data_IF_655515509408
#
_entry.id   IF_655515509408
#
_cell.length_a   1.000
_cell.length_b   1.000
_cell.length_c   1.000
_cell.angle_alpha   90.00
_cell.angle_beta   90.00
_cell.angle_gamma   90.00
#
_symmetry.space_group_name_H-M   'P 1'
#
loop_
_entity.id
_entity.type
_entity.pdbx_description
1 polymer ?
#
# COMPACT_ATOMS: atom_id res chain seq x y z
N UNK A 1 -31.47 -15.80 -24.82
CA UNK A 1 -30.37 -15.54 -25.35
C UNK A 1 -29.56 -14.94 -24.33
N UNK A 2 -29.09 -15.82 -22.96
CA UNK A 2 -28.18 -15.11 -22.10
C UNK A 2 -27.38 -13.53 -22.17
N UNK A 3 -27.38 -12.71 -21.84
CA UNK A 3 -26.27 -11.74 -21.62
C UNK A 3 -25.23 -12.00 -21.11
N UNK A 4 -24.17 -11.75 -21.92
CA UNK A 4 -23.05 -11.67 -21.27
C UNK A 4 -22.80 -10.86 -20.89
N UNK A 5 -22.40 -10.70 -19.26
CA UNK A 5 -22.37 -10.19 -18.05
C UNK A 5 -20.74 -9.54 -18.55
N UNK A 6 -20.01 -8.81 -18.72
CA UNK A 6 -19.17 -8.23 -18.75
C UNK A 6 -18.02 -8.68 -17.64
N UNK A 7 -17.65 -9.63 -17.59
CA UNK A 7 -16.85 -10.55 -16.69
C UNK A 7 -15.66 -9.32 -15.85
N UNK A 8 -16.11 -8.55 -15.06
CA UNK A 8 -15.05 -7.68 -14.06
C UNK A 8 -13.42 -8.13 -14.30
N UNK A 9 -13.52 -7.62 -15.38
CA UNK A 9 -11.61 -7.20 -15.85
C UNK A 9 -11.46 -6.30 -14.72
N UNK A 10 -11.51 -6.24 -13.65
CA UNK A 10 -10.57 -5.79 -12.51
C UNK A 10 -9.19 -5.89 -13.25
N UNK A 11 -8.81 -5.30 -13.91
CA UNK A 11 -7.30 -4.82 -13.80
C UNK A 11 -6.91 -4.51 -12.51
N UNK A 12 -6.37 -5.14 -11.86
CA UNK A 12 -6.27 -5.42 -10.50
C UNK A 12 -5.05 -4.33 -10.54
N UNK A 13 -5.54 -2.87 -10.51
CA UNK A 13 -4.51 -1.52 -10.29
C UNK A 13 -3.53 -2.23 -9.16
N UNK A 14 -2.30 -2.34 -9.53
CA UNK A 14 -1.27 -1.75 -8.53
C UNK A 14 -1.58 -1.23 -7.62
N UNK A 15 -1.79 -1.21 -6.48
CA UNK A 15 -2.25 -0.12 -5.17
C UNK A 15 -0.93 0.32 -5.43
N UNK A 16 -0.90 1.79 -5.38
CA UNK A 16 -0.04 2.91 -5.04
C UNK A 16 0.25 2.50 -3.39
N UNK A 17 1.81 3.21 -3.58
CA UNK A 17 2.29 3.33 -2.02
C UNK A 17 1.13 4.18 -1.07
N UNK A 18 1.12 5.33 -1.95
CA UNK A 18 -0.48 5.98 -0.77
C UNK A 18 -1.78 5.17 -0.55
N UNK A 19 -2.58 4.52 -1.30
CA UNK A 19 -3.41 3.65 -1.39
C UNK A 19 -2.88 3.09 -0.11
N UNK A 20 -1.90 2.29 0.04
CA UNK A 20 -1.76 1.52 0.45
C UNK A 20 -1.61 1.83 1.78
N UNK A 21 -0.61 3.07 1.99
CA UNK A 21 -0.81 3.39 3.78
C UNK A 21 -2.05 4.09 3.77
N UNK A 22 -3.21 4.61 3.24
CA UNK A 22 -4.38 5.35 3.77
C UNK A 22 -5.12 3.58 4.10
N UNK A 23 -4.96 2.34 3.36
CA UNK A 23 -5.58 1.46 4.21
C UNK A 23 -4.92 1.07 5.07
N UNK A 24 -3.50 0.97 5.40
CA UNK A 24 -3.31 1.35 7.33
C UNK A 24 -3.41 2.10 7.93
N UNK A 25 -3.86 3.01 7.74
CA UNK A 25 -4.76 3.81 8.58
C UNK A 25 -6.17 3.75 9.09
N UNK A 26 -6.83 2.95 7.97
CA UNK A 26 -8.20 2.75 8.51
C UNK A 26 -7.99 1.68 9.28
N UNK A 27 -6.87 0.78 9.39
CA UNK A 27 -6.70 -0.70 10.01
C UNK A 27 -6.28 -0.11 11.60
N UNK A 28 -5.47 0.98 11.72
CA UNK A 28 -4.96 0.99 12.73
C UNK A 28 -6.06 2.24 13.61
N UNK A 29 -6.94 2.89 12.57
CA UNK A 29 -7.54 3.91 13.28
C UNK A 29 -6.82 5.28 13.39
N UNK A 30 -5.71 4.92 13.20
CA UNK A 30 -4.78 6.22 13.35
C UNK A 30 -4.10 7.08 12.31
N UNK A 31 -4.05 8.26 12.19
CA UNK A 31 -3.32 8.88 10.60
C UNK A 31 -1.84 8.17 11.30
N UNK A 32 -1.15 7.81 9.91
CA UNK A 32 0.40 7.82 9.84
C UNK A 32 0.53 9.62 9.84
N UNK A 33 1.77 9.56 10.50
CA UNK A 33 2.52 10.83 10.33
C UNK A 33 3.19 11.18 9.13
N UNK A 34 3.34 12.58 8.90
CA UNK A 34 4.31 12.68 7.73
C UNK A 34 5.78 12.20 7.54
N UNK A 35 6.43 12.30 8.96
CA UNK A 35 7.38 11.51 8.74
C UNK A 35 7.67 10.36 8.81
N UNK A 36 6.69 9.30 9.25
CA UNK A 36 6.89 7.71 8.72
C UNK A 36 6.40 7.74 7.26
N UNK A 37 5.68 8.78 6.79
CA UNK A 37 5.49 8.42 4.98
C UNK A 37 6.84 8.61 4.39
N UNK A 38 7.63 9.81 5.51
CA UNK A 38 8.61 9.86 3.78
C UNK A 38 9.71 8.84 4.57
N UNK A 39 9.95 8.61 5.55
CA UNK A 39 10.65 6.75 6.00
C UNK A 39 10.48 5.57 5.07
N UNK A 40 9.09 5.35 5.01
CA UNK A 40 8.50 4.22 4.29
C UNK A 40 9.01 4.47 2.82
N UNK A 41 8.43 5.97 1.92
CA UNK A 41 8.97 6.12 0.62
C UNK A 41 10.37 6.11 0.51
N UNK A 42 11.30 6.39 1.52
CA UNK A 42 12.49 6.12 1.36
C UNK A 42 13.39 4.74 1.27
N UNK A 43 13.00 3.87 2.02
CA UNK A 43 13.19 2.58 1.95
C UNK A 43 11.85 1.88 0.93
N UNK A 44 11.25 2.59 0.53
CA UNK A 44 10.64 1.52 -0.86
C UNK A 44 11.65 2.30 -2.09
N UNK A 45 12.12 3.05 -2.11
CA UNK A 45 13.38 3.78 -2.99
C UNK A 45 14.51 2.98 -2.58
N UNK A 46 14.90 2.56 -1.65
CA UNK A 46 16.59 2.36 -1.37
C UNK A 46 16.71 0.56 -1.61
N UNK A 47 15.53 0.06 -1.76
CA UNK A 47 15.52 -1.54 -2.32
C UNK A 47 14.86 -2.25 -3.12
N UNK A 48 15.40 -2.67 -4.29
CA UNK A 48 14.45 -2.91 -5.51
C UNK A 48 14.13 -4.60 -4.54
N UNK A 49 12.57 -4.82 -5.42
CA UNK A 49 12.28 -6.28 -5.11
C UNK A 49 11.38 -6.33 -3.30
N UNK A 50 11.09 -5.50 -2.29
CA UNK A 50 10.19 -5.07 -1.70
C UNK A 50 9.12 -4.77 -1.92
N UNK A 51 8.05 -5.90 -1.10
CA UNK A 51 6.73 -5.46 -1.41
C UNK A 51 6.18 -4.24 -0.24
N UNK A 52 5.25 -3.34 -0.28
CA UNK A 52 4.54 -2.34 0.35
C UNK A 52 4.51 -2.77 1.87
N UNK A 53 4.33 -4.05 1.77
CA UNK A 53 4.10 -4.83 3.62
C UNK A 53 5.15 -4.87 4.07
N UNK A 54 6.52 -5.31 3.34
CA UNK A 54 7.85 -5.49 3.99
C UNK A 54 8.44 -4.23 4.27
N UNK A 55 8.14 -3.14 3.61
CA UNK A 55 8.78 -1.89 3.61
C UNK A 55 8.03 -1.70 5.12
N UNK A 56 6.48 -1.46 5.43
CA UNK A 56 5.87 -1.14 6.12
C UNK A 56 6.20 -1.92 7.51
N UNK A 57 6.43 -3.09 7.53
CA UNK A 57 6.85 -4.24 9.05
C UNK A 57 8.37 -3.40 9.27
N UNK A 58 9.22 -3.82 8.54
CA UNK A 58 10.79 -2.64 8.59
C UNK A 58 11.04 -1.30 8.80
N UNK A 59 9.59 -0.43 8.43
CA UNK A 59 9.24 0.36 9.18
C UNK A 59 8.70 1.20 10.28
N UNK A 60 6.99 -0.05 10.40
CA UNK A 60 6.74 0.29 12.00
C UNK A 60 7.47 -0.16 13.04
N UNK A 61 7.90 -1.43 12.77
CA UNK A 61 8.70 -1.69 14.11
C UNK A 61 9.67 -1.20 14.48
N UNK A 62 10.23 -0.11 13.77
CA UNK A 62 11.56 0.79 14.14
C UNK A 62 10.80 2.04 14.52
N UNK A 63 10.10 2.47 14.63
CA UNK A 63 8.86 3.99 14.68
C UNK A 63 8.80 3.97 15.96
#
# INVERSE_FOLDING_TARGET
>A
MKGKDPKNLSTQRKETPEEFLLRKEKVLRRPITARFREFFYRELNGISNRTYEQVWESVFGRA
#
